data_IF_902236655785
#
_entry.id   IF_902236655785
#
_cell.length_a   1.000
_cell.length_b   1.000
_cell.length_c   1.000
_cell.angle_alpha   90.00
_cell.angle_beta   90.00
_cell.angle_gamma   90.00
#
_symmetry.space_group_name_H-M   'P 1'
#
loop_
_entity.id
_entity.type
_entity.pdbx_description
1 polymer ?
#
# COMPACT_ATOMS: atom_id res chain seq x y z
N UNK A 1 -36.90 -0.37 -11.92
CA UNK A 1 -35.85 0.49 -12.48
C UNK A 1 -35.08 -0.38 -12.94
N UNK A 2 -34.23 -0.18 -14.31
CA UNK A 2 -33.78 -0.81 -15.14
C UNK A 2 -32.31 -0.20 -15.27
N UNK A 3 -31.40 -0.04 -14.00
CA UNK A 3 -30.46 1.03 -13.59
C UNK A 3 -29.15 0.00 -14.07
N UNK A 4 -29.30 -1.45 -13.92
CA UNK A 4 -27.58 -2.11 -14.20
C UNK A 4 -27.17 -2.20 -15.42
N UNK A 5 -28.09 -2.18 -16.32
CA UNK A 5 -27.44 -2.77 -17.53
C UNK A 5 -26.72 -1.28 -18.37
N UNK A 6 -26.83 0.42 -17.66
CA UNK A 6 -26.44 1.75 -18.23
C UNK A 6 -25.26 1.74 -18.08
N UNK A 7 -25.24 1.22 -16.30
CA UNK A 7 -24.20 1.60 -15.40
C UNK A 7 -22.77 0.87 -16.14
N UNK A 8 -22.83 -0.57 -16.75
CA UNK A 8 -22.35 -1.38 -17.31
C UNK A 8 -21.97 -1.25 -18.36
N UNK A 9 -22.34 -0.58 -19.51
CA UNK A 9 -21.84 -0.47 -20.61
C UNK A 9 -20.91 0.95 -20.31
N UNK A 10 -21.55 2.13 -19.66
CA UNK A 10 -20.94 3.32 -19.39
C UNK A 10 -19.03 3.19 -18.59
N UNK A 11 -19.50 2.25 -17.66
CA UNK A 11 -17.98 1.49 -17.42
C UNK A 11 -17.00 0.64 -18.59
N UNK A 12 -17.88 0.04 -19.31
CA UNK A 12 -16.88 -0.61 -20.67
C UNK A 12 -16.23 0.46 -21.39
N UNK A 13 -16.83 1.63 -21.98
CA UNK A 13 -17.08 2.81 -22.55
C UNK A 13 -15.69 3.43 -21.64
N UNK A 14 -15.82 3.89 -20.77
CA UNK A 14 -14.73 4.44 -19.59
C UNK A 14 -13.64 3.39 -19.71
N UNK A 15 -13.57 2.62 -19.30
CA UNK A 15 -12.59 1.97 -19.38
C UNK A 15 -11.65 1.89 -21.00
N UNK A 16 -12.68 1.12 -21.61
CA UNK A 16 -12.07 1.68 -23.11
C UNK A 16 -11.05 3.09 -23.06
N UNK A 17 -11.82 4.27 -23.01
CA UNK A 17 -11.58 5.02 -22.81
C UNK A 17 -9.93 5.59 -22.29
N UNK A 18 -10.09 5.09 -21.17
CA UNK A 18 -8.41 5.16 -20.26
C UNK A 18 -7.63 4.37 -21.00
N UNK A 19 -8.02 3.14 -21.54
CA UNK A 19 -6.82 2.15 -22.26
C UNK A 19 -6.04 3.34 -23.34
N UNK A 20 -6.99 3.38 -24.35
CA UNK A 20 -6.64 4.42 -25.46
C UNK A 20 -5.80 5.41 -24.77
N UNK A 21 -6.56 6.59 -23.39
CA UNK A 21 -5.31 7.41 -23.51
C UNK A 21 -4.18 6.87 -23.29
N UNK A 22 -3.96 5.57 -22.13
CA UNK A 22 -2.72 5.39 -21.75
C UNK A 22 -1.70 4.91 -22.92
N UNK A 23 -2.30 4.12 -23.63
CA UNK A 23 -1.77 3.78 -25.27
C UNK A 23 -1.33 5.04 -26.06
N UNK A 24 -1.78 5.97 -26.36
CA UNK A 24 -1.49 7.21 -26.52
C UNK A 24 -0.89 8.20 -26.23
N UNK A 25 -0.83 7.98 -25.14
CA UNK A 25 0.11 9.69 -24.27
C UNK A 25 1.31 8.61 -23.74
N UNK A 26 2.43 9.00 -23.62
CA UNK A 26 3.83 9.11 -22.87
C UNK A 26 4.01 9.47 -21.68
N UNK A 27 4.92 9.24 -20.95
CA UNK A 27 5.57 9.87 -19.83
C UNK A 27 4.55 10.14 -18.65
N UNK A 28 3.23 9.17 -18.73
CA UNK A 28 2.36 9.05 -17.44
C UNK A 28 3.14 8.25 -16.64
N UNK A 29 2.25 8.10 -15.33
CA UNK A 29 2.24 7.50 -13.96
C UNK A 29 1.68 7.15 -13.42
N UNK A 30 1.00 5.83 -13.47
CA UNK A 30 -0.27 5.17 -12.78
C UNK A 30 0.42 4.54 -11.59
N UNK A 31 -0.85 5.04 -10.56
CA UNK A 31 -0.49 4.44 -9.37
C UNK A 31 -1.59 3.90 -9.05
N UNK A 32 -1.65 2.37 -8.94
CA UNK A 32 -2.48 1.32 -8.42
C UNK A 32 -2.65 1.12 -7.20
N UNK A 33 -3.01 1.76 -6.22
CA UNK A 33 -2.82 1.20 -4.68
C UNK A 33 -3.90 0.29 -4.05
N UNK A 34 -3.56 -0.84 -3.26
CA UNK A 34 -4.03 -1.54 -2.76
C UNK A 34 -4.44 -2.58 -3.84
N UNK A 35 -3.87 -2.71 -4.96
CA UNK A 35 -4.30 -3.88 -6.19
C UNK A 35 -3.83 -5.16 -5.72
N UNK A 36 -4.54 -6.30 -4.75
CA UNK A 36 -4.79 -7.26 -4.49
C UNK A 36 -4.51 -8.54 -5.61
N UNK A 37 -5.79 -8.29 -6.09
CA UNK A 37 -6.18 -9.16 -7.46
C UNK A 37 -5.43 -8.53 -8.86
N UNK A 38 -4.64 -9.15 -9.09
CA UNK A 38 -3.73 -8.58 -9.76
C UNK A 38 -3.47 -9.20 -10.88
N UNK A 39 -4.20 -10.60 -11.22
CA UNK A 39 -4.66 -11.46 -12.39
C UNK A 39 -5.84 -10.45 -13.37
N UNK A 40 -6.31 -9.57 -12.81
CA UNK A 40 -7.51 -8.42 -13.57
C UNK A 40 -6.78 -7.61 -14.35
N UNK A 41 -5.66 -7.32 -13.45
CA UNK A 41 -4.97 -6.12 -14.25
C UNK A 41 -4.70 -6.20 -16.03
N UNK A 42 -3.93 -7.10 -16.28
CA UNK A 42 -4.07 -7.13 -17.66
C UNK A 42 -5.13 -6.93 -18.76
N UNK A 43 -6.48 -6.80 -18.72
CA UNK A 43 -7.47 -6.86 -18.53
C UNK A 43 -7.80 -5.17 -19.00
N UNK A 44 -7.06 -4.64 -18.05
CA UNK A 44 -7.69 -2.43 -18.09
C UNK A 44 -6.29 -1.96 -18.10
N UNK A 45 -5.09 -2.73 -18.73
CA UNK A 45 -4.00 -2.21 -19.42
C UNK A 45 -4.02 -2.25 -20.64
N UNK A 46 -3.38 -1.19 -21.54
CA UNK A 46 -2.72 -1.05 -22.87
C UNK A 46 -1.87 -2.23 -23.25
N UNK A 47 -1.83 -3.08 -24.43
CA UNK A 47 -0.91 -3.87 -24.75
C UNK A 47 0.87 -3.52 -24.81
N UNK A 48 1.00 -2.00 -24.75
CA UNK A 48 1.82 -1.75 -24.62
C UNK A 48 1.88 -0.30 -23.97
N UNK A 49 3.12 -0.05 -22.93
CA UNK A 49 2.81 1.22 -21.58
C UNK A 49 3.49 2.04 -22.60
N UNK A 50 3.33 3.53 -22.69
CA UNK A 50 4.12 4.54 -23.10
C UNK A 50 4.71 5.16 -21.82
N UNK A 51 4.12 5.02 -20.22
CA UNK A 51 4.75 5.75 -18.83
C UNK A 51 5.35 4.23 -18.52
N UNK A 52 4.76 5.10 -16.74
CA UNK A 52 5.08 3.69 -15.95
C UNK A 52 4.11 3.43 -14.80
N UNK A 53 4.42 2.42 -14.04
CA UNK A 53 3.37 1.89 -13.53
C UNK A 53 4.00 1.51 -11.77
N UNK A 54 3.28 2.00 -10.64
CA UNK A 54 3.80 1.80 -9.23
C UNK A 54 2.49 1.35 -8.74
N UNK A 55 2.71 -0.22 -8.36
CA UNK A 55 1.70 -1.19 -7.33
C UNK A 55 1.77 -0.75 -5.97
N UNK A 56 1.25 -0.39 -5.31
CA UNK A 56 1.03 -1.02 -3.83
C UNK A 56 -0.08 -2.38 -3.70
N UNK A 57 0.46 -3.26 -3.38
CA UNK A 57 -0.24 -4.58 -2.89
C UNK A 57 0.35 -5.37 -2.39
N UNK A 58 -0.93 -6.43 -1.62
CA UNK A 58 -0.27 -7.58 -0.40
C UNK A 58 0.07 -8.61 -1.20
N UNK A 59 -0.21 -8.88 -2.42
CA UNK A 59 -0.46 -9.50 -3.40
C UNK A 59 1.27 -10.53 -3.58
N UNK A 60 1.77 -11.55 -2.92
CA UNK A 60 3.12 -12.32 -2.91
C UNK A 60 3.76 -12.55 -4.37
N UNK A 61 3.05 -12.54 -5.54
CA UNK A 61 3.02 -13.15 -6.79
C UNK A 61 2.56 -12.04 -7.37
N UNK A 62 3.74 -11.38 -8.34
CA UNK A 62 3.26 -10.26 -9.19
C UNK A 62 3.24 -10.46 -11.18
N UNK A 63 2.71 -12.35 -11.23
CA UNK A 63 2.51 -12.77 -12.28
C UNK A 63 3.12 -12.36 -13.48
N UNK A 64 4.15 -11.44 -13.24
CA UNK A 64 5.23 -11.52 -14.62
C UNK A 64 4.79 -9.22 -14.65
N UNK A 65 3.80 -8.73 -13.96
CA UNK A 65 3.18 -7.51 -14.24
C UNK A 65 4.60 -6.46 -14.23
N UNK A 66 5.01 -6.72 -12.89
CA UNK A 66 5.87 -5.54 -12.66
C UNK A 66 7.03 -6.44 -11.71
N UNK A 67 8.31 -5.66 -11.46
CA UNK A 67 9.32 -6.10 -10.66
C UNK A 67 8.74 -5.32 -9.42
N UNK A 68 9.19 -6.71 -8.23
CA UNK A 68 8.36 -6.12 -7.08
C UNK A 68 9.57 -5.67 -6.25
N UNK A 69 9.42 -5.15 -5.57
CA UNK A 69 9.98 -4.30 -4.23
C UNK A 69 9.34 -4.84 -2.69
N UNK A 70 10.08 -5.42 -2.48
CA UNK A 70 9.26 -6.19 -0.86
C UNK A 70 9.39 -5.11 0.10
N UNK A 71 8.72 -4.50 0.68
CA UNK A 71 8.62 -3.46 2.24
C UNK A 71 9.28 -4.60 3.04
N UNK A 72 9.97 -4.69 3.98
CA UNK A 72 10.50 -5.23 5.05
C UNK A 72 9.31 -4.57 6.19
N UNK A 73 9.83 -5.15 7.26
CA UNK A 73 8.52 -4.67 8.75
C UNK A 73 9.98 -4.03 9.30
N UNK A 74 9.58 -3.04 10.10
CA UNK A 74 10.61 -2.50 11.23
C UNK A 74 10.99 -3.02 11.85
N UNK A 75 12.24 -2.77 12.46
CA UNK A 75 13.21 -3.16 13.59
C UNK A 75 12.34 -3.06 15.00
N UNK A 76 12.65 -3.69 15.81
CA UNK A 76 11.91 -3.55 17.36
C UNK A 76 12.15 -1.51 17.39
N UNK A 77 13.47 -1.48 17.60
CA UNK A 77 13.80 -0.48 17.90
C UNK A 77 13.55 0.66 16.98
N UNK A 78 13.29 0.27 15.69
CA UNK A 78 12.06 1.24 14.41
C UNK A 78 10.85 1.27 15.24
N UNK A 79 10.33 0.73 15.26
CA UNK A 79 8.68 0.74 15.58
C UNK A 79 8.79 1.06 16.80
N UNK A 80 9.49 1.21 17.79
CA UNK A 80 9.31 1.55 19.43
C UNK A 80 9.34 3.46 19.37
N UNK A 81 10.48 3.61 18.04
CA UNK A 81 10.21 5.18 17.89
C UNK A 81 9.59 5.37 17.27
N UNK A 82 8.77 4.71 16.26
CA UNK A 82 7.48 5.25 15.31
C UNK A 82 6.72 5.54 16.44
N UNK A 83 6.11 4.94 17.29
CA UNK A 83 4.82 4.60 18.37
C UNK A 83 5.30 5.52 19.35
N UNK A 84 6.76 5.88 19.74
CA UNK A 84 6.75 7.30 20.81
C UNK A 84 6.59 8.15 19.91
N UNK A 85 7.43 8.64 18.74
CA UNK A 85 7.12 9.97 18.20
C UNK A 85 5.36 10.19 18.08
N UNK A 86 4.69 9.16 17.26
CA UNK A 86 3.38 8.92 17.14
C UNK A 86 2.57 9.35 18.55
N UNK A 87 2.85 8.91 19.76
CA UNK A 87 2.19 9.82 21.12
C UNK A 87 2.79 10.79 21.45
N UNK A 88 3.84 11.32 20.31
CA UNK A 88 4.03 12.47 20.65
C UNK A 88 5.10 12.64 22.30
N UNK A 89 5.51 11.78 22.41
CA UNK A 89 6.20 10.98 23.47
C UNK A 89 8.59 11.65 22.91
N UNK A 90 8.41 11.47 22.06
CA UNK A 90 9.58 12.33 21.12
C UNK A 90 9.10 13.37 20.12
N UNK A 91 9.80 13.97 19.73
CA UNK A 91 10.22 14.69 18.72
C UNK A 91 10.68 14.16 17.62
N UNK A 92 10.57 14.32 16.35
CA UNK A 92 10.80 13.78 15.04
C UNK A 92 12.31 13.83 15.13
N UNK A 93 13.50 14.65 15.59
CA UNK A 93 14.77 14.82 15.52
C UNK A 93 15.12 13.90 16.85
N UNK A 94 14.27 13.53 17.96
CA UNK A 94 14.95 12.90 18.90
C UNK A 94 15.09 11.65 18.37
N UNK A 95 16.00 11.00 19.65
CA UNK A 95 16.43 9.35 19.71
C UNK A 95 15.46 8.86 20.55
N UNK A 96 15.67 7.24 20.56
CA UNK A 96 14.81 5.96 21.01
C UNK A 96 15.00 6.79 22.43
N UNK A 97 16.82 6.61 23.02
CA UNK A 97 17.38 6.76 24.18
C UNK A 97 16.87 8.04 25.19
N UNK A 98 15.98 8.77 24.30
CA UNK A 98 15.78 10.14 25.12
C UNK A 98 14.52 10.20 25.67
N UNK A 99 13.64 8.91 25.12
CA UNK A 99 12.39 8.30 26.05
C UNK A 99 12.36 7.87 27.71
N UNK A 100 11.65 8.53 28.09
CA UNK A 100 11.63 8.03 29.51
C UNK A 100 11.78 6.24 30.03
N UNK A 101 12.69 5.72 30.16
CA UNK A 101 12.66 4.37 30.41
C UNK A 101 11.65 3.50 30.36
N UNK A 102 10.51 3.51 30.91
CA UNK A 102 9.32 2.97 31.10
C UNK A 102 8.63 2.80 29.54
N UNK A 103 8.72 4.35 29.01
CA UNK A 103 7.92 4.26 27.98
C UNK A 103 8.66 3.37 26.77
N UNK A 104 9.74 3.36 26.64
CA UNK A 104 10.79 2.72 25.94
C UNK A 104 10.49 1.36 26.35
N UNK A 105 10.28 0.30 27.30
CA UNK A 105 10.18 -0.60 27.32
C UNK A 105 8.39 -1.24 26.81
N UNK A 106 7.98 -0.44 27.03
CA UNK A 106 6.03 -0.79 26.56
C UNK A 106 6.17 -0.12 25.19
N UNK A 107 7.05 0.54 24.55
CA UNK A 107 6.77 0.91 23.08
C UNK A 107 7.67 -0.62 22.02
N UNK A 108 8.75 -0.96 23.03
CA UNK A 108 9.17 -2.62 22.29
C UNK A 108 8.14 -3.41 22.39
N UNK A 109 7.56 -3.50 23.08
CA UNK A 109 6.67 -4.59 23.29
C UNK A 109 5.17 -4.61 22.65
N UNK A 110 5.11 -2.96 22.69
CA UNK A 110 3.97 -2.94 21.34
C UNK A 110 4.42 -3.25 20.23
N UNK A 111 5.61 -2.99 19.91
CA UNK A 111 6.26 -3.06 18.61
C UNK A 111 6.18 -4.62 18.55
N UNK A 112 6.44 -5.28 18.99
CA UNK A 112 6.76 -6.91 19.39
C UNK A 112 5.20 -7.42 18.69
N UNK A 113 3.80 -7.21 19.44
CA UNK A 113 2.55 -7.90 19.68
C UNK A 113 2.45 -7.05 18.13
N UNK A 114 2.27 -5.72 17.38
CA UNK A 114 2.10 -5.68 16.47
C UNK A 114 2.86 -5.73 15.06
N UNK A 115 4.14 -7.03 15.58
CA UNK A 115 4.91 -7.57 14.91
C UNK A 115 5.93 -6.37 13.74
N UNK A 116 5.59 -5.63 14.30
CA UNK A 116 6.78 -4.58 13.47
C UNK A 116 6.00 -3.71 12.22
N UNK A 117 4.65 -3.48 12.26
CA UNK A 117 4.38 -3.23 11.27
C UNK A 117 3.93 -1.76 11.03
N UNK A 118 4.47 -0.85 10.42
CA UNK A 118 4.53 0.64 10.40
C UNK A 118 3.25 1.05 10.49
N UNK A 119 2.16 0.06 10.26
CA UNK A 119 0.53 0.56 10.65
C UNK A 119 -0.35 -0.23 11.34
N UNK A 120 -0.65 -0.03 12.20
CA UNK A 120 -1.45 -0.56 13.06
C UNK A 120 -2.91 -1.20 12.82
N UNK A 121 -2.92 -2.00 11.81
CA UNK A 121 -4.26 -2.66 11.70
C UNK A 121 -4.08 -3.59 12.78
N UNK A 122 -5.07 -3.63 13.48
CA UNK A 122 -5.52 -4.77 14.40
C UNK A 122 -5.57 -5.66 13.37
N UNK A 123 -5.13 -6.90 13.64
CA UNK A 123 -5.15 -7.87 13.03
C UNK A 123 -6.86 -8.45 14.05
N UNK A 124 -8.01 -8.31 13.23
CA UNK A 124 -8.83 -8.68 14.41
C UNK A 124 -8.88 -10.31 14.20
N UNK A 125 -8.97 -10.45 15.78
CA UNK A 125 -8.30 -12.05 16.65
C UNK A 125 -9.05 -12.61 16.37
N UNK A 126 -8.90 -14.10 15.56
CA UNK A 126 -10.00 -15.45 15.36
C UNK A 126 -10.99 -15.03 16.37
N UNK A 127 -12.30 -15.33 16.39
CA UNK A 127 -13.28 -16.19 17.37
C UNK A 127 -13.24 -17.73 17.26
#
# INVERSE_FOLDING_TARGET
>A
LNLSTRDEQDQEIIIQAVKTWLQTHSHWLLILDNADDLDLLPDFLPPTLGGHMLITTRAQDMQGLAQRLKIETLSPEQGALLLLRRASLLQPDQSFEQAPPDEQALALQLTQELGGLPSPSIKPEPI
#
